data_IF_719391234201
#
_entry.id   IF_719391234201
#
_cell.length_a   1.000
_cell.length_b   1.000
_cell.length_c   1.000
_cell.angle_alpha   90.00
_cell.angle_beta   90.00
_cell.angle_gamma   90.00
#
_symmetry.space_group_name_H-M   'P 1'
#
loop_
_entity.id
_entity.type
_entity.pdbx_description
1 polymer ?
#
# COMPACT_ATOMS: atom_id res chain seq x y z
N UNK A 1 -18.62 -3.44 -33.35
CA UNK A 1 -18.67 -4.47 -34.14
C UNK A 1 -19.34 -3.95 -35.46
N UNK A 2 -18.64 -4.52 -37.13
CA UNK A 2 -18.91 -4.11 -37.91
C UNK A 2 -19.82 -5.45 -38.19
N UNK A 3 -20.74 -5.58 -39.29
CA UNK A 3 -21.62 -7.05 -39.68
C UNK A 3 -21.14 -7.14 -40.76
N UNK A 4 -21.20 -8.24 -41.39
CA UNK A 4 -21.84 -8.66 -42.23
C UNK A 4 -20.73 -9.33 -43.71
N UNK A 5 -19.81 -9.39 -43.76
CA UNK A 5 -19.18 -10.52 -44.78
C UNK A 5 -18.15 -11.26 -44.60
N UNK A 6 -17.85 -12.53 -44.01
CA UNK A 6 -16.18 -13.06 -43.72
C UNK A 6 -15.96 -14.36 -44.22
N UNK A 7 -14.88 -14.00 -44.95
CA UNK A 7 -13.81 -14.55 -45.89
C UNK A 7 -13.20 -15.39 -44.76
N UNK A 8 -12.83 -16.88 -45.81
CA UNK A 8 -11.88 -17.42 -44.78
C UNK A 8 -10.57 -17.03 -43.95
N UNK A 9 -10.34 -15.79 -44.31
CA UNK A 9 -8.47 -15.25 -44.11
C UNK A 9 -9.33 -14.96 -42.36
N UNK A 10 -10.57 -14.28 -41.87
CA UNK A 10 -11.52 -14.15 -41.25
C UNK A 10 -11.41 -14.77 -40.23
N UNK A 11 -11.41 -16.00 -40.45
CA UNK A 11 -11.56 -17.48 -39.42
C UNK A 11 -9.60 -17.34 -38.92
N UNK A 12 -8.81 -16.60 -39.57
CA UNK A 12 -7.52 -17.09 -38.93
C UNK A 12 -7.12 -15.71 -38.38
N UNK A 13 -7.53 -14.70 -38.67
CA UNK A 13 -7.55 -13.35 -37.73
C UNK A 13 -8.29 -13.00 -36.48
N UNK A 14 -9.62 -14.20 -36.71
CA UNK A 14 -10.00 -14.10 -35.46
C UNK A 14 -9.14 -15.04 -34.12
N UNK A 15 -8.87 -16.36 -34.77
CA UNK A 15 -7.89 -17.13 -33.99
C UNK A 15 -6.96 -16.11 -33.29
N UNK A 16 -5.99 -15.17 -34.07
CA UNK A 16 -4.70 -14.52 -33.95
C UNK A 16 -5.29 -13.08 -32.79
N UNK A 17 -6.64 -13.00 -33.33
CA UNK A 17 -7.22 -11.96 -32.61
C UNK A 17 -7.47 -12.36 -31.05
N UNK A 18 -8.29 -13.77 -30.92
CA UNK A 18 -8.32 -13.93 -29.68
C UNK A 18 -7.13 -14.41 -28.89
N UNK A 19 -6.19 -14.72 -29.47
CA UNK A 19 -4.65 -15.20 -29.06
C UNK A 19 -3.72 -13.91 -28.20
N UNK A 20 -4.47 -12.69 -28.75
CA UNK A 20 -3.76 -11.66 -29.04
C UNK A 20 -4.52 -10.88 -27.54
N UNK A 21 -5.59 -10.93 -27.03
CA UNK A 21 -6.83 -10.64 -26.43
C UNK A 21 -6.07 -11.33 -25.05
N UNK A 22 -5.87 -12.71 -25.21
CA UNK A 22 -5.78 -13.53 -23.80
C UNK A 22 -4.61 -13.05 -23.57
N UNK A 23 -3.16 -13.08 -24.33
CA UNK A 23 -1.99 -12.31 -23.91
C UNK A 23 -2.02 -11.16 -23.76
N UNK A 24 -3.14 -9.73 -23.96
CA UNK A 24 -3.25 -8.57 -23.82
C UNK A 24 -3.38 -8.69 -22.24
N UNK A 25 -4.56 -9.84 -21.42
CA UNK A 25 -5.38 -9.98 -20.61
C UNK A 25 -4.65 -10.12 -19.33
N UNK A 26 -3.65 -11.02 -19.77
CA UNK A 26 -2.31 -11.85 -18.76
C UNK A 26 -1.42 -10.82 -18.17
N UNK A 27 -1.37 -10.26 -19.50
CA UNK A 27 -0.49 -8.95 -19.49
C UNK A 27 -1.23 -7.53 -18.33
N UNK A 28 -1.93 -7.51 -18.65
CA UNK A 28 -2.83 -6.27 -17.64
C UNK A 28 -2.97 -7.32 -16.36
N UNK A 29 -3.49 -7.86 -16.20
CA UNK A 29 -3.56 -8.71 -14.89
C UNK A 29 -2.37 -8.66 -14.13
N UNK A 30 -1.05 -9.14 -14.70
CA UNK A 30 0.25 -9.25 -13.69
C UNK A 30 0.60 -7.66 -13.74
N UNK A 31 0.64 -6.48 -14.99
CA UNK A 31 1.06 -5.14 -14.61
C UNK A 31 -0.17 -4.59 -13.42
N UNK A 32 -1.50 -4.91 -13.13
CA UNK A 32 -2.41 -3.88 -12.14
C UNK A 32 -1.79 -4.68 -10.65
N UNK A 33 -1.67 -6.16 -10.93
CA UNK A 33 -0.82 -6.34 -9.29
C UNK A 33 0.38 -6.39 -9.32
N UNK A 34 1.04 -5.96 -10.15
CA UNK A 34 2.81 -5.99 -9.90
C UNK A 34 3.22 -4.53 -9.77
N UNK A 35 3.03 -4.01 -10.86
CA UNK A 35 3.47 -2.88 -11.40
C UNK A 35 2.69 -1.52 -10.81
N UNK A 36 1.55 -1.65 -10.73
CA UNK A 36 0.47 -0.36 -10.62
C UNK A 36 0.76 -0.09 -8.82
N UNK A 37 1.19 -0.92 -8.21
CA UNK A 37 1.33 -0.62 -6.65
C UNK A 37 2.81 -0.16 -6.43
N UNK A 38 3.70 -0.47 -7.35
CA UNK A 38 4.88 -0.19 -7.22
C UNK A 38 5.31 1.09 -7.58
N UNK A 39 4.23 1.99 -8.53
CA UNK A 39 4.05 3.22 -9.01
C UNK A 39 3.57 4.15 -7.92
N UNK A 40 3.03 3.61 -7.67
CA UNK A 40 1.51 4.15 -6.46
C UNK A 40 2.80 4.37 -5.21
N UNK A 41 3.51 3.37 -4.81
CA UNK A 41 4.56 3.30 -3.43
C UNK A 41 5.98 4.33 -3.91
N UNK A 42 6.66 4.58 -5.11
CA UNK A 42 6.95 5.73 -5.29
C UNK A 42 6.58 7.29 -5.44
N UNK A 43 4.99 7.36 -5.61
CA UNK A 43 4.88 8.66 -5.40
C UNK A 43 3.89 8.99 -4.47
N UNK A 44 3.75 7.66 -3.38
CA UNK A 44 3.93 8.21 -1.75
C UNK A 44 4.92 8.68 -1.27
N UNK A 45 6.28 8.52 -1.78
CA UNK A 45 7.76 9.05 -0.69
C UNK A 45 8.14 10.48 -1.60
N UNK A 46 7.55 10.36 -2.30
CA UNK A 46 7.86 11.44 -3.32
C UNK A 46 7.58 13.37 -2.55
N UNK A 47 6.29 12.97 -1.41
CA UNK A 47 6.53 13.85 -0.83
C UNK A 47 5.02 13.96 -0.01
N UNK A 48 4.92 14.92 0.72
CA UNK A 48 4.01 14.88 2.40
C UNK A 48 2.39 14.93 1.33
N UNK A 49 1.65 13.87 0.99
CA UNK A 49 0.45 13.80 0.44
C UNK A 49 -0.83 14.15 1.33
N UNK A 50 -1.44 15.33 0.55
CA UNK A 50 -3.12 15.12 1.51
C UNK A 50 -3.40 13.54 1.74
N UNK A 51 -3.85 13.36 3.00
CA UNK A 51 -4.97 12.27 3.28
C UNK A 51 -5.81 12.02 2.84
N UNK A 52 -6.09 12.01 1.41
CA UNK A 52 -7.62 11.84 0.86
C UNK A 52 -8.52 13.10 1.21
N UNK A 53 -9.44 13.26 0.89
CA UNK A 53 -10.98 14.11 1.90
C UNK A 53 -11.82 13.70 1.07
N UNK A 54 -13.47 13.87 2.48
CA UNK A 54 -14.47 13.52 1.62
C UNK A 54 -14.64 14.69 0.35
N UNK A 55 -14.88 13.83 -0.44
CA UNK A 55 -15.60 14.48 -1.81
C UNK A 55 -14.37 14.35 -3.55
N UNK A 56 -12.92 13.62 -2.58
CA UNK A 56 -12.15 13.56 -3.22
C UNK A 56 -12.33 12.10 -4.42
N UNK A 57 -11.89 12.54 -5.77
CA UNK A 57 -12.49 10.95 -6.93
C UNK A 57 -11.12 10.30 -6.67
N UNK A 58 -11.50 9.09 -6.43
CA UNK A 58 -9.96 8.02 -6.14
C UNK A 58 -11.05 6.84 -7.40
N UNK A 59 -9.45 6.23 -7.89
CA UNK A 59 -9.79 5.32 -8.37
C UNK A 59 -9.70 3.76 -7.90
N UNK A 60 -10.19 2.97 -7.69
CA UNK A 60 -10.37 1.78 -7.14
C UNK A 60 -10.08 0.76 -8.45
N UNK A 61 -8.68 0.20 -8.08
CA UNK A 61 -8.27 -1.41 -8.32
C UNK A 61 -8.53 -2.32 -8.00
N UNK A 62 -9.70 -2.55 -8.58
CA UNK A 62 -10.32 -4.19 -8.03
C UNK A 62 -9.77 -5.26 -9.90
N UNK A 63 -9.06 -6.04 -9.77
CA UNK A 63 -8.79 -7.25 -10.46
C UNK A 63 -9.42 -8.08 -10.92
N UNK A 64 -11.35 -7.48 -10.48
CA UNK A 64 -12.11 -8.41 -11.01
C UNK A 64 -12.86 -7.61 -11.83
N UNK A 65 -12.20 -6.61 -12.43
CA UNK A 65 -12.94 -5.18 -13.03
C UNK A 65 -12.52 -6.19 -14.79
N UNK A 66 -13.60 -6.41 -15.59
CA UNK A 66 -13.03 -6.04 -17.01
C UNK A 66 -12.18 -5.21 -17.37
N UNK A 67 -11.37 -5.51 -18.56
CA UNK A 67 -10.09 -5.01 -18.80
C UNK A 67 -10.48 -3.17 -19.64
N UNK A 68 -10.15 -1.94 -19.47
CA UNK A 68 -10.28 -1.07 -19.56
C UNK A 68 -11.58 -0.74 -18.66
N UNK A 69 -12.09 -0.98 -17.88
CA UNK A 69 -13.11 -0.63 -16.54
C UNK A 69 -12.36 0.11 -15.60
N UNK A 70 -12.40 1.28 -15.58
CA UNK A 70 -11.75 2.24 -14.78
C UNK A 70 -12.55 2.45 -13.16
N UNK A 71 -13.12 1.59 -12.29
CA UNK A 71 -14.17 1.83 -11.45
C UNK A 71 -13.33 3.38 -10.59
N UNK A 72 -14.37 4.38 -11.04
CA UNK A 72 -14.14 5.58 -9.89
C UNK A 72 -15.29 5.59 -8.66
N UNK A 73 -14.76 6.10 -7.98
CA UNK A 73 -15.46 6.30 -6.12
C UNK A 73 -15.20 7.54 -6.21
N UNK A 74 -15.91 8.19 -4.96
CA UNK A 74 -16.08 9.70 -4.51
C UNK A 74 -15.70 8.44 -2.70
N UNK A 75 -14.83 9.53 -2.45
CA UNK A 75 -14.79 9.61 -0.80
C UNK A 75 -15.96 9.99 -0.10
N UNK A 76 -16.71 9.31 0.61
CA UNK A 76 -17.85 9.63 1.67
C UNK A 76 -17.66 9.68 2.38
N UNK A 77 -16.55 9.01 3.43
CA UNK A 77 -16.58 9.12 5.16
C UNK A 77 -14.52 9.14 5.29
N UNK A 78 -13.66 9.43 5.69
CA UNK A 78 -12.61 9.44 6.50
C UNK A 78 -12.58 8.74 7.80
N UNK A 79 -12.04 8.21 8.33
CA UNK A 79 -12.13 7.30 9.31
C UNK A 79 -10.60 8.41 9.74
N UNK A 80 -10.67 9.22 10.81
CA UNK A 80 -9.35 10.03 11.39
C UNK A 80 -8.93 8.68 11.91
N UNK A 81 -7.28 8.92 11.34
CA UNK A 81 -6.18 8.43 12.33
C UNK A 81 -5.94 8.91 13.67
N UNK A 82 -6.64 7.86 14.77
CA UNK A 82 -6.20 8.29 16.17
C UNK A 82 -4.72 8.75 16.49
N UNK A 83 -4.00 10.03 16.79
CA UNK A 83 -3.07 10.11 16.87
C UNK A 83 -2.49 9.21 17.99
N UNK A 84 -1.37 8.51 17.38
CA UNK A 84 -0.12 7.92 18.03
C UNK A 84 0.03 8.43 19.75
N UNK A 85 -0.56 7.77 20.51
CA UNK A 85 -0.08 8.59 22.23
C UNK A 85 0.51 9.74 22.14
N UNK A 86 0.17 10.93 22.30
CA UNK A 86 1.11 11.29 23.47
C UNK A 86 1.71 11.16 24.47
N UNK A 87 3.10 11.13 24.38
CA UNK A 87 3.82 10.49 25.24
C UNK A 87 3.90 11.13 26.47
N UNK A 88 3.18 10.81 27.97
CA UNK A 88 2.91 12.05 28.96
C UNK A 88 4.73 12.41 28.96
N UNK A 89 4.08 14.41 28.91
CA UNK A 89 5.21 15.09 29.19
C UNK A 89 6.47 14.52 29.33
N UNK A 90 7.47 15.01 28.79
CA UNK A 90 8.48 15.12 29.06
C UNK A 90 8.81 15.83 30.27
N UNK A 91 8.86 15.30 31.54
CA UNK A 91 8.76 15.85 33.00
C UNK A 91 10.09 15.28 33.52
N UNK A 92 11.19 15.27 32.32
CA UNK A 92 12.63 15.22 33.09
C UNK A 92 13.18 14.05 33.76
N UNK A 93 12.50 13.28 34.28
CA UNK A 93 12.57 11.96 35.38
C UNK A 93 12.37 11.24 34.70
N UNK A 94 13.51 9.84 34.72
CA UNK A 94 13.85 8.86 34.15
C UNK A 94 12.72 7.56 35.51
N UNK A 95 12.20 6.67 34.72
CA UNK A 95 11.98 5.88 35.73
C UNK A 95 12.93 5.02 36.52
N UNK A 96 14.20 4.97 36.44
CA UNK A 96 15.41 4.64 36.77
C UNK A 96 15.82 5.25 37.57
N UNK A 97 15.35 6.80 37.66
CA UNK A 97 15.97 7.64 39.02
C UNK A 97 15.21 7.80 40.10
N UNK A 98 16.30 6.83 40.73
CA UNK A 98 16.06 6.51 42.49
C UNK A 98 15.75 8.15 43.51
N UNK A 99 14.61 8.31 43.69
CA UNK A 99 13.89 9.17 44.59
C UNK A 99 14.62 9.14 45.77
N UNK A 100 15.45 8.55 46.69
CA UNK A 100 16.26 8.59 47.72
C UNK A 100 17.78 8.75 47.64
N UNK A 101 18.30 9.38 47.65
CA UNK A 101 20.06 9.58 47.29
C UNK A 101 20.39 8.67 48.71
N UNK A 102 20.55 7.37 48.08
CA UNK A 102 21.12 6.81 49.46
C UNK A 102 22.44 6.51 48.55
N UNK A 103 23.64 6.35 49.25
CA UNK A 103 24.77 5.84 47.94
C UNK A 103 24.83 4.34 47.87
N UNK A 104 24.94 3.71 47.06
CA UNK A 104 24.73 2.31 46.31
C UNK A 104 25.87 2.01 47.21
N UNK A 105 26.13 1.21 47.86
CA UNK A 105 26.81 0.56 48.42
C UNK A 105 27.60 -0.23 47.82
N UNK A 106 29.03 0.17 47.57
CA UNK A 106 30.26 -0.66 46.92
C UNK A 106 30.39 -2.03 48.22
N UNK A 107 29.93 -3.06 47.70
CA UNK A 107 30.49 -4.32 48.61
C UNK A 107 30.91 -4.74 47.77
N UNK A 108 31.66 -5.57 48.05
CA UNK A 108 33.55 -6.13 47.56
C UNK A 108 33.17 -7.46 47.84
N UNK A 109 33.58 -7.89 46.46
CA UNK A 109 34.06 -9.56 46.63
C UNK A 109 32.94 -10.51 46.28
N UNK A 110 32.73 -11.56 45.64
CA UNK A 110 33.13 -13.16 45.31
C UNK A 110 33.95 -13.36 43.99
N UNK A 111 35.09 -14.14 44.13
CA UNK A 111 34.96 -14.61 42.98
C UNK A 111 35.26 -15.67 42.10
N UNK A 112 34.88 -15.21 40.56
CA UNK A 112 35.06 -15.96 40.09
C UNK A 112 36.87 -17.03 39.68
N UNK A 113 36.68 -18.35 40.17
CA UNK A 113 37.88 -19.08 39.94
C UNK A 113 38.02 -19.04 38.17
N UNK A 114 39.06 -19.90 38.04
CA UNK A 114 39.49 -20.50 36.58
C UNK A 114 38.97 -21.91 36.59
#
# INVERSE_FOLDING_TARGET
MPPGVFVKDDVYVRRRWRQIQYITDLFWRRWTQEYLPLLQEWQKWLGLKRSFKVGDVVLVADPSLARNSWMLGRTTKQVEQEPEGEEPGRDGRSPWDNPDGGPVGRDVGDGYSR
#
